data_IF_554666844770
#
_entry.id   IF_554666844770
#
_cell.length_a   1.000
_cell.length_b   1.000
_cell.length_c   1.000
_cell.angle_alpha   90.00
_cell.angle_beta   90.00
_cell.angle_gamma   90.00
#
_symmetry.space_group_name_H-M   'P 1'
#
loop_
_entity.id
_entity.type
_entity.pdbx_description
1 polymer ?
#
# COMPACT_ATOMS: atom_id res chain seq x y z
N UNK A 1 46.80 -10.96 18.73
CA UNK A 1 46.18 -12.25 18.06
C UNK A 1 46.22 -12.15 16.21
N UNK A 2 46.02 -13.32 16.29
CA UNK A 2 46.31 -13.32 14.62
C UNK A 2 45.38 -13.03 13.73
N UNK A 3 45.97 -11.98 12.55
CA UNK A 3 45.30 -10.99 11.73
C UNK A 3 44.24 -11.12 11.39
N UNK A 4 44.07 -12.89 10.92
CA UNK A 4 42.41 -13.65 10.54
C UNK A 4 41.51 -12.89 10.86
N UNK A 5 41.63 -13.28 12.82
CA UNK A 5 40.47 -13.23 13.51
C UNK A 5 39.96 -11.47 13.45
N UNK A 6 40.82 -10.38 13.27
CA UNK A 6 40.63 -9.63 13.57
C UNK A 6 39.46 -8.74 12.64
N UNK A 7 39.99 -9.37 10.74
CA UNK A 7 39.44 -9.35 9.66
C UNK A 7 37.68 -10.02 10.22
N UNK A 8 38.15 -11.20 10.72
CA UNK A 8 36.78 -11.96 10.62
C UNK A 8 35.62 -11.40 11.70
N UNK A 9 36.24 -10.86 12.77
CA UNK A 9 35.26 -9.92 14.00
C UNK A 9 35.21 -8.71 12.84
N UNK A 10 35.87 -7.88 12.58
CA UNK A 10 35.34 -6.68 12.30
C UNK A 10 34.49 -6.67 10.77
N UNK A 11 34.01 -7.64 9.85
CA UNK A 11 33.24 -8.31 8.67
C UNK A 11 32.40 -8.75 9.35
N UNK A 12 32.25 -9.18 10.41
CA UNK A 12 30.50 -9.74 11.19
C UNK A 12 30.27 -9.03 11.92
N UNK A 13 31.21 -7.92 12.65
CA UNK A 13 30.23 -6.57 13.38
C UNK A 13 29.66 -5.87 12.50
N UNK A 14 30.39 -5.42 11.39
CA UNK A 14 29.53 -4.79 9.94
C UNK A 14 28.65 -5.36 9.66
N UNK A 15 28.69 -6.55 9.15
CA UNK A 15 26.83 -7.34 8.99
C UNK A 15 26.41 -7.26 9.91
N UNK A 16 26.18 -7.54 11.18
CA UNK A 16 25.19 -7.42 12.37
C UNK A 16 24.88 -5.76 12.37
N UNK A 17 25.81 -4.52 12.51
CA UNK A 17 25.20 -3.01 12.48
C UNK A 17 24.34 -3.20 11.23
N UNK A 18 25.00 -3.62 9.97
CA UNK A 18 24.32 -3.06 8.61
C UNK A 18 22.75 -3.66 8.47
N UNK A 19 22.57 -5.02 9.24
CA UNK A 19 21.34 -5.65 9.67
C UNK A 19 20.01 -4.62 10.65
N UNK A 20 20.74 -4.61 11.37
CA UNK A 20 20.34 -3.84 12.78
C UNK A 20 19.68 -2.03 12.17
N UNK A 21 20.71 -1.51 11.40
CA UNK A 21 20.57 -0.47 11.21
C UNK A 21 19.45 -0.65 10.19
N UNK A 22 19.62 -1.22 9.12
CA UNK A 22 18.51 -1.64 8.08
C UNK A 22 17.11 -2.21 8.91
N UNK A 23 16.44 -2.80 9.64
CA UNK A 23 15.60 -3.52 9.90
C UNK A 23 15.01 -1.99 10.98
N UNK A 24 15.58 -1.13 11.36
CA UNK A 24 15.21 0.12 12.50
C UNK A 24 15.06 1.09 11.86
N UNK A 25 15.75 1.20 10.66
CA UNK A 25 15.32 2.42 9.22
C UNK A 25 13.88 2.31 8.69
N UNK A 26 14.28 0.79 7.92
CA UNK A 26 12.40 -0.29 7.55
C UNK A 26 11.36 0.19 8.42
N UNK A 27 11.55 -0.32 9.72
CA UNK A 27 10.29 -0.10 10.88
C UNK A 27 9.85 1.56 11.00
N UNK A 28 10.83 2.33 10.80
CA UNK A 28 10.60 3.96 11.29
C UNK A 28 10.29 4.75 9.83
N UNK A 29 10.46 3.99 8.40
CA UNK A 29 9.99 4.12 7.44
C UNK A 29 8.57 3.58 7.03
N UNK A 30 7.83 3.05 7.77
CA UNK A 30 6.52 1.76 7.20
C UNK A 30 5.45 2.90 8.44
N UNK A 31 6.03 3.09 9.80
CA UNK A 31 5.73 4.51 10.78
C UNK A 31 5.17 5.86 10.12
N UNK A 32 5.96 6.36 9.15
CA UNK A 32 6.06 7.62 8.84
C UNK A 32 5.02 7.13 7.47
N UNK A 33 5.16 6.65 6.51
CA UNK A 33 4.28 6.14 5.67
C UNK A 33 3.05 5.45 5.91
N UNK A 34 2.55 5.24 7.02
CA UNK A 34 1.25 5.15 8.30
C UNK A 34 0.14 6.24 8.72
N UNK A 35 1.29 6.75 9.19
CA UNK A 35 1.07 8.15 9.77
C UNK A 35 0.78 9.01 8.50
N UNK A 36 1.39 9.48 7.58
CA UNK A 36 0.84 9.82 6.22
C UNK A 36 -0.42 9.58 5.72
N UNK A 37 -0.45 8.15 5.31
CA UNK A 37 -1.74 7.80 5.30
C UNK A 37 -3.03 7.88 6.27
N UNK A 38 -3.05 8.18 7.44
CA UNK A 38 -3.61 8.68 8.44
C UNK A 38 -4.49 9.31 8.19
N UNK A 39 -3.19 10.46 8.16
CA UNK A 39 -3.82 12.35 8.10
C UNK A 39 -4.20 12.95 6.88
N UNK A 40 -3.74 12.23 5.64
CA UNK A 40 -4.42 12.35 4.93
C UNK A 40 -5.40 11.20 3.92
N UNK A 41 -5.85 10.36 4.75
CA UNK A 41 -6.63 9.19 4.74
C UNK A 41 -7.99 9.74 3.47
N UNK A 42 -8.52 10.88 4.10
CA UNK A 42 -10.03 11.47 3.81
C UNK A 42 -9.42 12.08 2.52
N UNK A 43 -8.26 12.08 2.04
CA UNK A 43 -8.09 12.87 0.22
C UNK A 43 -8.42 11.89 -0.27
N UNK A 44 -7.82 9.93 -0.15
CA UNK A 44 -8.29 9.23 -1.04
C UNK A 44 -9.75 8.79 -0.32
N UNK A 45 -10.50 8.59 0.64
CA UNK A 45 -11.11 8.29 1.25
C UNK A 45 -12.40 8.95 1.55
N UNK A 46 -12.68 9.59 0.73
CA UNK A 46 -14.04 10.76 1.45
C UNK A 46 -14.86 10.62 1.95
N UNK A 47 -15.59 10.87 3.08
CA UNK A 47 -16.93 10.01 3.91
C UNK A 47 -17.81 10.00 3.06
N UNK A 48 -17.88 10.20 1.82
CA UNK A 48 -19.54 10.31 1.11
C UNK A 48 -19.23 9.42 0.20
N UNK A 49 -18.03 8.83 0.08
CA UNK A 49 -17.16 7.98 -0.89
C UNK A 49 -18.46 6.71 -1.21
N UNK A 50 -18.92 6.13 -1.87
CA UNK A 50 -18.97 4.93 -2.24
C UNK A 50 -18.63 3.97 -2.20
N UNK A 51 -18.38 3.17 -1.13
CA UNK A 51 -17.59 2.08 -1.02
C UNK A 51 -18.13 0.62 -0.96
N UNK A 52 -17.50 -0.87 -1.30
CA UNK A 52 -17.41 -1.79 -1.08
C UNK A 52 -16.42 -2.99 -0.29
N UNK A 53 -16.82 -3.83 0.31
CA UNK A 53 -16.38 -4.61 1.17
C UNK A 53 -15.92 -4.48 2.57
N UNK A 54 -15.63 -5.25 3.36
CA UNK A 54 -15.42 -5.08 4.61
C UNK A 54 -14.82 -3.96 5.24
N UNK A 55 -15.49 -3.39 6.59
CA UNK A 55 -14.87 -1.78 7.11
C UNK A 55 -13.28 -2.27 7.63
N UNK A 56 -13.45 -3.26 8.08
CA UNK A 56 -11.73 -4.27 8.11
C UNK A 56 -11.09 -4.57 7.92
N UNK A 57 -11.02 -4.49 6.38
CA UNK A 57 -10.44 -4.87 5.51
C UNK A 57 -8.64 -3.88 5.51
N UNK A 58 -7.78 -4.76 5.22
CA UNK A 58 -6.84 -3.88 5.57
C UNK A 58 -5.83 -3.35 4.19
N UNK A 59 -6.82 -3.38 3.11
CA UNK A 59 -6.58 -3.12 1.84
C UNK A 59 -7.45 -2.28 1.13
N UNK A 60 -6.98 -0.83 1.32
CA UNK A 60 -8.12 -0.01 0.54
C UNK A 60 -7.72 0.16 -0.96
N UNK A 61 -8.19 0.01 -1.87
CA UNK A 61 -8.75 -0.21 -3.56
C UNK A 61 -9.34 1.13 -4.21
N UNK A 62 -8.75 2.51 -4.20
CA UNK A 62 -9.69 3.33 -4.54
C UNK A 62 -9.19 3.24 -5.94
N UNK A 63 -10.72 3.58 -6.68
CA UNK A 63 -10.76 3.52 -8.20
C UNK A 63 -11.11 4.43 -8.46
N UNK A 64 -10.46 5.82 -9.38
CA UNK A 64 -10.81 6.82 -10.02
C UNK A 64 -11.65 6.52 -10.97
N UNK A 65 -12.63 6.65 -11.53
CA UNK A 65 -13.80 5.47 -12.33
C UNK A 65 -14.71 7.25 -13.09
N UNK A 66 -14.61 7.09 -14.60
CA UNK A 66 -15.52 8.13 -15.39
C UNK A 66 -16.94 6.99 -15.83
N UNK A 67 -17.97 7.37 -15.56
CA UNK A 67 -18.95 6.49 -16.10
C UNK A 67 -18.67 6.42 -17.38
N UNK A 68 -18.12 7.47 -18.07
CA UNK A 68 -18.21 7.76 -19.82
C UNK A 68 -17.24 7.12 -20.67
N UNK A 69 -15.73 6.36 -19.61
CA UNK A 69 -14.97 6.14 -19.73
C UNK A 69 -15.43 4.34 -19.78
N UNK A 70 -15.33 4.10 -21.62
CA UNK A 70 -15.51 2.87 -21.31
C UNK A 70 -14.04 1.98 -21.12
N UNK A 71 -12.98 2.51 -21.32
CA UNK A 71 -11.75 1.30 -20.75
C UNK A 71 -11.94 1.09 -19.10
N UNK A 72 -12.64 2.07 -18.48
CA UNK A 72 -13.27 1.62 -17.04
C UNK A 72 -14.45 0.66 -17.28
N UNK A 73 -15.62 0.62 -18.12
CA UNK A 73 -16.04 -0.28 -17.83
C UNK A 73 -15.64 -2.02 -18.45
N UNK A 74 -14.54 -1.77 -19.33
CA UNK A 74 -13.95 -3.27 -19.45
C UNK A 74 -13.16 -3.47 -18.40
N UNK A 75 -12.55 -2.85 -17.38
CA UNK A 75 -11.67 -3.15 -16.23
C UNK A 75 -12.52 -3.45 -15.36
N UNK A 76 -13.81 -3.09 -14.91
CA UNK A 76 -14.46 -3.39 -14.10
C UNK A 76 -14.76 -4.69 -13.48
N UNK A 77 -15.08 -5.52 -14.59
CA UNK A 77 -15.12 -7.36 -14.38
C UNK A 77 -13.39 -7.58 -13.55
N UNK A 78 -12.41 -6.78 -13.86
CA UNK A 78 -11.24 -7.74 -13.46
C UNK A 78 -11.14 -7.30 -12.22
N UNK A 79 -11.62 -5.90 -12.05
CA UNK A 79 -11.73 -5.29 -10.31
C UNK A 79 -12.59 -6.36 -9.08
N UNK A 80 -14.10 -6.73 -10.00
CA UNK A 80 -14.93 -7.54 -9.35
C UNK A 80 -14.21 -9.16 -8.81
N UNK A 81 -13.51 -9.45 -9.74
CA UNK A 81 -12.44 -10.94 -9.45
C UNK A 81 -11.56 -10.93 -9.27
N UNK A 82 -10.71 -9.73 -8.82
CA UNK A 82 -9.99 -8.99 -7.71
C UNK A 82 -10.28 -9.51 -6.41
N UNK A 83 -11.60 -8.47 -6.08
CA UNK A 83 -12.12 -8.64 -4.74
C UNK A 83 -12.83 -10.08 -4.37
N UNK A 84 -13.48 -10.56 -5.29
CA UNK A 84 -13.73 -12.23 -5.18
C UNK A 84 -12.95 -13.39 -4.67
N UNK A 85 -11.47 -13.12 -5.47
CA UNK A 85 -10.30 -13.73 -5.05
C UNK A 85 -10.30 -13.09 -3.31
N UNK A 86 -10.42 -12.50 -3.04
CA UNK A 86 -9.87 -11.75 -1.67
C UNK A 86 -10.79 -11.19 -0.85
N UNK A 87 -11.79 -12.53 -0.12
CA UNK A 87 -13.19 -11.65 0.42
C UNK A 87 -12.67 -11.64 1.98
N UNK A 88 -12.88 -10.22 2.01
CA UNK A 88 -12.78 -9.79 3.19
C UNK A 88 -11.57 -9.14 3.68
N UNK A 89 -10.97 -8.78 2.29
CA UNK A 89 -9.26 -8.01 2.60
C UNK A 89 -8.96 -7.09 1.67
N UNK A 90 -10.13 -6.63 1.14
CA UNK A 90 -10.35 -5.70 -0.33
C UNK A 90 -11.38 -4.54 0.43
N UNK A 91 -11.21 -3.37 0.53
CA UNK A 91 -12.34 -1.83 0.53
C UNK A 91 -11.99 -1.71 -0.57
N UNK A 92 -13.24 -1.49 -1.31
CA UNK A 92 -13.24 -0.85 -2.89
C UNK A 92 -13.68 0.77 -2.39
N UNK A 93 -13.17 1.45 -2.75
CA UNK A 93 -13.65 3.08 -2.42
C UNK A 93 -13.66 4.00 -3.96
N UNK A 94 -14.98 4.15 -4.53
CA UNK A 94 -14.89 4.36 -5.69
C UNK A 94 -15.18 6.16 -5.37
N UNK A 95 -14.16 6.67 -6.49
CA UNK A 95 -14.25 8.16 -6.89
C UNK A 95 -14.72 8.40 -8.12
N UNK A 96 -15.68 9.26 -8.66
CA UNK A 96 -15.44 9.89 -9.92
C UNK A 96 -14.63 10.93 -10.40
N UNK A 97 -14.08 10.67 -11.40
CA UNK A 97 -13.24 11.41 -12.14
C UNK A 97 -13.79 11.61 -13.76
N UNK A 98 -14.80 12.19 -13.59
CA UNK A 98 -15.47 12.39 -15.30
C UNK A 98 -14.43 13.58 -15.85
N UNK A 99 -13.33 12.91 -16.64
CA UNK A 99 -12.06 13.50 -17.27
C UNK A 99 -12.92 12.97 -19.10
N UNK A 100 -13.82 12.66 -19.39
CA UNK A 100 -14.49 12.27 -20.51
C UNK A 100 -15.50 13.04 -20.72
N UNK A 101 -15.28 14.30 -22.16
CA UNK A 101 -16.47 14.79 -22.95
C UNK A 101 -17.06 13.97 -22.81
N UNK A 102 -18.43 13.40 -22.29
CA UNK A 102 -19.80 12.83 -22.93
C UNK A 102 -19.96 12.75 -24.31
#
# INVERSE_FOLDING_TARGET
MKKQYIVLISSVSLAVLFVLASHLYKQQQIKKLGFMAKNNAATFVRKYSQTLGSDEAKVYLVEFADPACETCARFYPFVKKMMAGNPGKIKLVMRYAPFHKG
#
